data_IF_291628810818
#
_entry.id   IF_291628810818
#
_cell.length_a   1.000
_cell.length_b   1.000
_cell.length_c   1.000
_cell.angle_alpha   90.00
_cell.angle_beta   90.00
_cell.angle_gamma   90.00
#
_symmetry.space_group_name_H-M   'P 1'
#
loop_
_entity.id
_entity.type
_entity.pdbx_description
1 polymer ?
#
# COMPACT_ATOMS: atom_id res chain seq x y z
N UNK A 1 -18.65 2.38 -12.49
CA UNK A 1 -17.22 2.44 -11.50
C UNK A 1 -17.41 1.74 -10.33
N UNK A 2 -15.91 1.29 -10.14
CA UNK A 2 -15.92 0.92 -8.97
C UNK A 2 -15.32 2.20 -7.85
N UNK A 3 -15.29 1.86 -6.69
CA UNK A 3 -15.00 2.82 -5.71
C UNK A 3 -13.61 2.10 -5.24
N UNK A 4 -12.44 3.08 -4.55
CA UNK A 4 -11.55 2.06 -3.96
C UNK A 4 -11.01 3.65 -3.10
N UNK A 5 -10.19 2.97 -1.90
CA UNK A 5 -9.67 4.41 -1.03
C UNK A 5 -8.27 3.72 -0.20
N UNK A 6 -7.40 4.50 -0.17
CA UNK A 6 -5.99 4.81 0.24
C UNK A 6 -5.98 4.36 1.74
N UNK A 7 -5.40 3.01 2.23
CA UNK A 7 -4.36 2.49 3.29
C UNK A 7 -3.05 2.88 3.14
N UNK A 8 -2.28 3.49 3.92
CA UNK A 8 -1.14 3.74 4.15
C UNK A 8 -0.15 3.25 5.73
N UNK A 9 0.20 2.57 5.22
CA UNK A 9 0.99 2.01 6.24
C UNK A 9 2.86 2.34 6.60
N UNK A 10 2.99 3.01 5.65
CA UNK A 10 4.19 4.40 5.82
C UNK A 10 4.27 5.72 6.78
N UNK A 11 4.38 5.27 8.09
CA UNK A 11 4.46 6.63 8.64
C UNK A 11 5.30 7.36 8.20
N UNK A 12 6.15 7.67 7.64
CA UNK A 12 7.38 8.99 7.15
C UNK A 12 6.51 9.62 5.73
N UNK A 13 5.39 9.00 5.48
CA UNK A 13 4.29 9.20 4.44
C UNK A 13 3.40 10.46 5.06
N UNK A 14 3.21 10.75 6.54
CA UNK A 14 2.08 11.20 6.74
C UNK A 14 2.09 12.66 6.80
N UNK A 15 0.90 12.63 6.51
CA UNK A 15 0.52 14.24 6.00
C UNK A 15 0.78 13.98 4.12
N UNK A 16 0.86 13.02 3.70
CA UNK A 16 0.39 12.49 1.91
C UNK A 16 -1.37 12.28 2.29
N UNK A 17 -1.55 12.06 0.98
CA UNK A 17 -2.97 12.15 0.54
C UNK A 17 -3.49 11.01 0.87
N UNK A 18 -3.55 9.85 1.52
CA UNK A 18 -3.76 8.71 2.43
C UNK A 18 -4.89 8.96 3.22
N UNK A 19 -5.80 7.95 2.81
CA UNK A 19 -7.45 8.40 3.76
C UNK A 19 -7.22 7.55 5.54
N UNK A 20 -6.90 6.49 5.26
CA UNK A 20 -6.80 5.38 6.42
C UNK A 20 -4.95 5.68 6.68
N UNK A 21 -4.48 4.81 7.75
CA UNK A 21 -3.23 5.29 8.45
C UNK A 21 -3.16 3.71 9.44
N UNK A 22 -2.17 3.72 9.12
CA UNK A 22 -1.38 3.03 10.60
C UNK A 22 -2.01 1.11 10.73
N UNK A 23 -3.37 1.27 10.92
CA UNK A 23 -3.75 -0.17 10.75
C UNK A 23 -4.33 -0.79 9.56
N UNK A 24 -3.93 -2.22 8.89
CA UNK A 24 -4.48 -2.67 7.71
C UNK A 24 -6.06 -3.12 7.52
N UNK A 25 -6.01 -3.89 9.08
CA UNK A 25 -7.67 -4.55 9.30
C UNK A 25 -8.64 -3.33 9.55
N UNK A 26 -8.55 -2.27 10.36
CA UNK A 26 -9.16 -0.96 10.62
C UNK A 26 -9.75 -0.22 9.63
N UNK A 27 -8.40 -0.13 8.43
CA UNK A 27 -8.56 0.45 7.43
C UNK A 27 -9.80 -0.21 6.66
N UNK A 28 -9.27 -1.78 6.16
CA UNK A 28 -10.59 -2.34 5.61
C UNK A 28 -11.83 -2.28 6.11
N UNK A 29 -12.04 -2.59 7.52
CA UNK A 29 -13.31 -2.58 8.29
C UNK A 29 -13.88 -1.26 7.82
N UNK A 30 -13.24 -0.19 7.92
CA UNK A 30 -13.82 1.34 7.75
C UNK A 30 -14.50 0.99 6.28
N UNK A 31 -13.53 0.89 5.62
CA UNK A 31 -13.54 1.24 3.95
C UNK A 31 -15.09 0.24 3.74
N UNK A 32 -14.69 -0.66 4.51
CA UNK A 32 -16.21 -1.83 3.77
C UNK A 32 -17.52 -1.17 4.57
N UNK A 33 -17.57 -0.76 5.77
CA UNK A 33 -18.48 0.07 6.60
C UNK A 33 -19.02 1.04 5.79
N UNK A 34 -18.31 2.18 5.05
CA UNK A 34 -18.41 3.16 4.30
C UNK A 34 -19.12 2.56 2.70
N UNK A 35 -19.10 1.23 2.51
CA UNK A 35 -19.41 0.93 0.88
C UNK A 35 -18.29 1.05 -0.11
N UNK A 36 -17.17 1.19 0.19
CA UNK A 36 -16.29 1.01 -0.67
C UNK A 36 -16.12 -0.15 -1.57
N UNK A 37 -15.51 -0.47 -2.82
CA UNK A 37 -15.67 -1.99 -3.38
C UNK A 37 -14.14 -2.41 -3.20
N UNK A 38 -13.30 -1.44 -3.59
CA UNK A 38 -11.51 -2.05 -2.83
C UNK A 38 -11.04 -1.25 -2.41
N UNK A 39 -9.86 -1.51 -1.51
CA UNK A 39 -8.27 -0.30 -1.47
C UNK A 39 -7.30 -0.37 -2.08
N UNK A 40 -6.70 0.78 -1.85
CA UNK A 40 -5.32 0.55 -2.23
C UNK A 40 -4.75 0.28 -1.18
N UNK A 41 -3.38 -0.34 -0.88
CA UNK A 41 -2.86 -0.85 -0.18
C UNK A 41 -1.12 0.12 -0.01
N UNK A 42 -0.31 0.58 0.64
CA UNK A 42 0.70 1.32 0.62
C UNK A 42 1.32 0.70 1.75
N UNK A 43 2.46 -0.46 1.33
CA UNK A 43 3.15 -1.11 2.69
C UNK A 43 4.43 -0.47 3.15
N UNK A 44 5.60 -0.94 3.71
CA UNK A 44 6.43 -0.01 4.44
C UNK A 44 7.71 -0.65 3.23
N UNK A 45 7.46 -1.54 2.60
CA UNK A 45 8.42 -2.71 1.99
C UNK A 45 7.53 -4.04 1.09
N UNK A 46 8.63 -4.50 -0.17
CA UNK A 46 7.50 -5.55 -1.22
C UNK A 46 6.93 -6.67 0.01
N UNK A 47 7.75 -6.31 1.31
CA UNK A 47 7.53 -8.07 2.41
C UNK A 47 6.48 -7.34 3.68
N UNK A 48 6.23 -6.31 3.38
CA UNK A 48 5.86 -5.08 4.38
C UNK A 48 4.40 -6.09 4.90
N UNK A 49 3.70 -7.04 4.69
CA UNK A 49 2.03 -7.62 4.53
C UNK A 49 2.47 -8.76 4.13
N UNK A 50 2.04 -9.84 4.90
CA UNK A 50 1.91 -11.24 4.03
C UNK A 50 0.85 -11.44 3.15
N UNK A 51 0.94 -11.59 2.15
CA UNK A 51 0.09 -11.74 1.39
C UNK A 51 -1.42 -12.58 1.93
N UNK A 52 -1.35 -13.81 2.84
CA UNK A 52 -2.55 -14.45 3.50
C UNK A 52 -2.96 -13.40 4.42
N UNK A 53 -2.76 -12.39 4.86
CA UNK A 53 -3.03 -11.36 5.52
C UNK A 53 -4.14 -10.41 4.65
N UNK A 54 -4.04 -10.06 3.50
CA UNK A 54 -4.41 -9.32 2.74
C UNK A 54 -5.63 -10.14 2.50
N UNK A 55 -5.38 -11.53 1.77
CA UNK A 55 -6.65 -12.45 1.62
C UNK A 55 -7.79 -12.18 2.41
N UNK A 56 -7.27 -12.92 3.20
CA UNK A 56 -7.91 -12.54 4.80
C UNK A 56 -8.57 -11.70 4.95
N UNK A 57 -8.30 -10.81 4.71
CA UNK A 57 -9.09 -9.65 4.98
C UNK A 57 -10.19 -8.95 3.82
N UNK A 58 -9.65 -9.63 2.69
CA UNK A 58 -10.42 -9.38 1.22
C UNK A 58 -11.71 -10.15 1.59
N UNK A 59 -11.37 -11.11 1.69
CA UNK A 59 -12.59 -12.20 2.01
C UNK A 59 -13.54 -11.64 3.05
N UNK A 60 -12.83 -11.59 4.20
CA UNK A 60 -13.57 -11.12 5.18
C UNK A 60 -14.39 -9.91 5.54
N UNK A 61 -14.60 -9.06 4.79
CA UNK A 61 -14.66 -7.56 4.09
C UNK A 61 -15.70 -7.43 2.93
N UNK A 62 -15.65 -8.40 2.09
CA UNK A 62 -15.72 -8.79 0.63
C UNK A 62 -15.38 -7.45 0.34
N UNK A 63 -14.12 -7.35 0.08
CA UNK A 63 -13.39 -5.75 -0.68
C UNK A 63 -12.74 -6.34 -1.58
N UNK A 64 -12.68 -5.79 -2.72
CA UNK A 64 -11.35 -6.23 -3.91
C UNK A 64 -9.69 -4.95 -3.29
N UNK A 65 -9.08 -5.94 -3.79
CA UNK A 65 -7.60 -5.36 -4.17
C UNK A 65 -7.30 -3.88 -5.36
N UNK A 66 -7.37 -2.88 -5.07
CA UNK A 66 -7.34 -2.39 -6.54
C UNK A 66 -5.93 -1.95 -6.92
N UNK A 67 -5.18 -1.68 -6.09
CA UNK A 67 -3.40 -1.33 -6.53
C UNK A 67 -2.85 -1.99 -5.02
N UNK A 68 -1.55 -1.67 -5.13
CA UNK A 68 -0.57 -1.73 -4.46
C UNK A 68 0.52 -0.77 -4.65
N UNK A 69 0.45 0.50 -3.38
CA UNK A 69 1.88 1.33 -4.18
C UNK A 69 2.82 1.48 -3.41
N UNK A 70 3.90 1.86 -4.17
CA UNK A 70 5.48 0.94 -4.12
C UNK A 70 6.16 2.17 -3.55
N UNK A 71 5.75 3.47 -3.17
CA UNK A 71 6.07 4.77 -2.71
C UNK A 71 7.41 4.71 -1.61
N UNK A 72 6.67 4.23 -0.52
CA UNK A 72 7.40 3.68 0.21
C UNK A 72 9.56 3.61 0.14
N UNK A 73 9.40 2.95 -1.23
CA UNK A 73 10.87 3.02 -1.18
C UNK A 73 11.79 4.03 -1.83
N UNK A 74 10.90 5.06 -2.46
CA UNK A 74 11.39 6.44 -2.65
C UNK A 74 11.65 7.51 -1.07
N UNK A 75 10.10 6.89 -0.07
CA UNK A 75 10.62 7.44 0.90
C UNK A 75 11.18 7.25 2.02
N UNK A 76 11.28 6.56 2.30
CA UNK A 76 12.71 5.43 3.46
C UNK A 76 14.00 5.39 2.60
N UNK A 77 13.82 4.94 1.25
CA UNK A 77 15.20 4.85 0.80
C UNK A 77 15.59 5.33 -0.45
N UNK A 78 15.00 6.50 -0.73
CA UNK A 78 15.04 7.57 -1.88
C UNK A 78 15.64 6.30 -3.17
N UNK A 79 15.06 5.35 -3.27
CA UNK A 79 15.08 4.17 -4.70
C UNK A 79 14.40 5.13 -5.65
N UNK A 80 14.66 5.14 -6.96
CA UNK A 80 14.51 6.01 -8.22
C UNK A 80 14.75 4.90 -8.96
N UNK A 81 13.64 4.22 -9.87
CA UNK A 81 13.90 3.39 -11.15
C UNK A 81 14.76 4.81 -12.31
N UNK A 82 14.74 5.47 -12.06
CA UNK A 82 15.59 6.56 -13.32
C UNK A 82 16.41 7.23 -12.69
N UNK A 83 17.11 6.74 -11.66
CA UNK A 83 18.99 6.89 -10.90
C UNK A 83 19.65 6.80 -11.92
N UNK A 84 20.23 8.25 -11.95
CA UNK A 84 21.81 7.71 -12.59
C UNK A 84 22.38 6.59 -11.88
N UNK A 85 22.96 5.95 -11.36
CA UNK A 85 23.22 4.51 -10.51
C UNK A 85 22.47 3.53 -10.62
N UNK A 86 23.46 2.97 -11.80
CA UNK A 86 22.59 1.28 -11.95
C UNK A 86 22.48 0.40 -10.89
N UNK A 87 23.21 0.76 -9.97
CA UNK A 87 23.21 0.03 -8.17
C UNK A 87 21.57 0.35 -7.61
N UNK A 88 21.61 1.96 -8.20
CA UNK A 88 20.00 2.35 -6.92
C UNK A 88 19.23 1.72 -8.10
N UNK A 89 19.20 1.53 -9.43
CA UNK A 89 17.91 1.05 -10.02
C UNK A 89 17.75 -0.30 -10.15
N UNK A 90 18.66 -1.31 -9.83
CA UNK A 90 18.40 -2.38 -9.78
C UNK A 90 17.76 -2.71 -7.89
N UNK A 91 18.10 -1.99 -7.03
CA UNK A 91 17.56 -2.14 -5.78
C UNK A 91 15.63 -1.40 -6.12
N UNK A 92 15.72 -0.66 -6.79
CA UNK A 92 14.48 -0.28 -6.87
C UNK A 92 13.59 -0.68 -7.80
N UNK A 93 13.95 -1.45 -8.48
CA UNK A 93 13.66 -2.88 -9.36
C UNK A 93 13.13 -4.29 -8.10
N UNK A 94 14.19 -4.54 -7.16
CA UNK A 94 13.39 -5.51 -6.14
C UNK A 94 13.38 -4.64 -5.03
N UNK A 95 12.80 -4.07 -5.27
CA UNK A 95 11.19 -3.10 -3.63
C UNK A 95 10.10 -3.83 -4.98
N UNK A 96 9.94 -3.69 -5.80
CA UNK A 96 8.92 -4.03 -6.44
C UNK A 96 8.79 -5.50 -6.39
#
# INVERSE_FOLDING_TARGET
>A
MKSAVTISLVPEARGGPFVFWDDLAAGFATAAQLGFDAVEIFPPSSNGIPLSAVQGLMEKHSLKLAAVGTGAGWVKHKLRLTDPDPAVRQQAREFI
#
